data_IF_476004017245
#
_entry.id   IF_476004017245
#
_cell.length_a   1.000
_cell.length_b   1.000
_cell.length_c   1.000
_cell.angle_alpha   90.00
_cell.angle_beta   90.00
_cell.angle_gamma   90.00
#
_symmetry.space_group_name_H-M   'P 1'
#
loop_
_entity.id
_entity.type
_entity.pdbx_description
1 polymer ?
#
# COMPACT_ATOMS: atom_id res chain seq x y z
N UNK A 1 -17.47 -72.09 5.27
CA UNK A 1 -16.76 -71.73 4.17
C UNK A 1 -15.56 -70.71 5.07
N UNK A 2 -14.39 -71.49 5.15
CA UNK A 2 -13.25 -70.45 6.00
C UNK A 2 -12.48 -69.79 5.16
N UNK A 3 -12.13 -68.64 5.26
CA UNK A 3 -11.12 -67.76 4.40
C UNK A 3 -10.61 -67.08 5.75
N UNK A 4 -9.40 -66.86 6.27
CA UNK A 4 -8.71 -65.76 7.24
C UNK A 4 -8.52 -64.00 6.42
N UNK A 5 -8.41 -63.29 6.32
CA UNK A 5 -6.85 -62.20 6.86
C UNK A 5 -7.55 -60.63 7.70
N UNK A 6 -6.64 -60.25 8.43
CA UNK A 6 -5.69 -59.33 8.83
C UNK A 6 -6.08 -57.75 8.41
N UNK A 7 -6.29 -56.99 8.97
CA UNK A 7 -5.08 -56.42 9.85
C UNK A 7 -5.80 -55.36 10.62
N UNK A 8 -5.09 -55.14 12.03
CA UNK A 8 -5.46 -53.81 12.61
C UNK A 8 -4.45 -52.71 12.71
N UNK A 9 -5.02 -51.55 11.83
CA UNK A 9 -4.02 -50.36 11.84
C UNK A 9 -4.94 -49.05 12.79
N UNK A 10 -4.34 -49.27 13.64
CA UNK A 10 -3.71 -48.40 14.40
C UNK A 10 -3.43 -47.04 13.93
N UNK A 11 -3.89 -45.90 13.47
CA UNK A 11 -2.59 -44.89 13.23
C UNK A 11 -3.15 -43.52 14.20
N UNK A 12 -2.00 -44.11 15.62
CA UNK A 12 -1.44 -42.86 15.73
C UNK A 12 -0.71 -41.93 15.40
N UNK A 13 -0.86 -40.64 15.71
CA UNK A 13 -0.09 -39.87 14.50
C UNK A 13 -0.03 -38.72 15.26
N UNK A 14 1.33 -38.38 16.59
CA UNK A 14 1.21 -37.56 17.46
C UNK A 14 3.13 -36.94 16.54
N UNK A 15 2.84 -35.74 16.04
CA UNK A 15 3.79 -35.01 15.75
C UNK A 15 2.98 -33.23 14.88
N UNK A 16 4.00 -32.42 15.48
CA UNK A 16 4.93 -31.46 16.20
C UNK A 16 4.59 -29.93 16.54
N UNK A 17 4.71 -30.04 17.40
CA UNK A 17 5.54 -28.64 17.50
C UNK A 17 5.54 -27.48 16.32
N UNK A 18 4.65 -26.58 15.75
CA UNK A 18 5.10 -25.93 14.84
C UNK A 18 4.27 -24.57 14.94
N UNK A 19 5.45 -23.62 15.84
CA UNK A 19 5.00 -22.18 15.54
C UNK A 19 4.90 -22.13 14.65
N UNK A 20 3.70 -21.92 13.41
CA UNK A 20 3.92 -21.25 12.31
C UNK A 20 3.95 -19.61 12.74
N UNK A 21 5.29 -19.06 12.77
CA UNK A 21 5.19 -18.01 13.03
C UNK A 21 4.46 -17.68 11.47
N UNK A 22 3.38 -17.22 11.36
CA UNK A 22 3.13 -16.58 10.20
C UNK A 22 4.07 -15.52 9.93
N UNK A 23 5.01 -15.65 8.99
CA UNK A 23 5.23 -14.43 8.47
C UNK A 23 4.55 -13.46 7.76
N UNK A 24 4.45 -12.50 9.34
CA UNK A 24 2.98 -11.88 8.80
C UNK A 24 4.07 -10.60 7.71
N UNK A 25 3.21 -10.74 6.55
CA UNK A 25 3.64 -10.22 5.25
C UNK A 25 3.48 -8.95 5.80
N UNK A 26 4.63 -7.67 5.92
CA UNK A 26 4.70 -6.73 6.26
C UNK A 26 5.09 -5.89 5.26
N UNK A 27 3.58 -4.78 5.30
CA UNK A 27 4.60 -3.94 3.95
C UNK A 27 5.30 -2.70 4.94
N UNK A 28 6.55 -2.28 4.15
CA UNK A 28 6.85 -1.65 4.86
C UNK A 28 7.35 -0.08 4.08
N UNK A 29 6.34 0.09 3.23
CA UNK A 29 5.79 1.49 2.84
C UNK A 29 6.14 1.66 1.22
N UNK A 30 5.82 2.51 0.52
CA UNK A 30 6.24 2.78 -0.77
C UNK A 30 8.08 2.68 -1.09
N UNK A 31 8.41 2.31 -2.20
CA UNK A 31 9.97 2.50 -2.37
C UNK A 31 10.18 4.23 -3.08
N UNK A 32 11.19 4.24 -2.88
CA UNK A 32 11.88 5.69 -3.37
C UNK A 32 10.89 6.01 -5.09
N UNK A 33 11.08 7.26 -4.79
CA UNK A 33 10.52 7.59 -6.61
C UNK A 33 11.33 7.67 -7.35
N UNK A 34 11.07 7.77 -8.54
CA UNK A 34 12.01 7.98 -9.37
C UNK A 34 12.49 9.14 -10.27
N UNK A 35 13.29 9.74 -10.86
CA UNK A 35 13.48 11.05 -11.04
C UNK A 35 12.55 11.54 -12.27
N UNK A 36 11.54 10.73 -12.45
CA UNK A 36 10.10 10.95 -13.62
C UNK A 36 8.36 11.33 -12.13
N UNK A 37 9.24 10.78 -11.03
CA UNK A 37 8.53 10.99 -10.18
C UNK A 37 7.29 9.59 -10.00
N UNK A 38 7.40 8.54 -10.93
CA UNK A 38 7.12 7.41 -10.33
C UNK A 38 7.25 6.46 -9.81
N UNK A 39 6.31 5.65 -8.92
CA UNK A 39 6.50 4.64 -8.11
C UNK A 39 6.23 3.35 -8.19
N UNK A 40 6.98 2.80 -7.81
CA UNK A 40 6.76 1.25 -7.73
C UNK A 40 5.56 0.81 -7.35
N UNK A 41 4.56 -0.02 -7.69
CA UNK A 41 3.84 -0.58 -6.84
C UNK A 41 3.69 -2.13 -6.51
N UNK A 42 4.54 -2.75 -7.55
CA UNK A 42 4.46 -4.56 -8.02
C UNK A 42 4.63 -4.88 -6.52
N UNK A 43 5.35 -4.67 -4.92
CA UNK A 43 5.42 -4.98 -3.89
C UNK A 43 4.13 -4.65 -3.05
N UNK A 44 3.56 -4.22 -3.45
CA UNK A 44 2.33 -3.43 -2.44
C UNK A 44 1.45 -4.22 -3.25
N UNK A 45 1.19 -4.05 -4.31
CA UNK A 45 0.13 -5.01 -5.29
C UNK A 45 0.45 -6.77 -4.90
N UNK A 46 1.21 -7.18 -4.32
CA UNK A 46 1.77 -8.76 -3.78
C UNK A 46 1.24 -8.70 -2.66
N UNK A 47 1.52 -7.71 -1.66
CA UNK A 47 1.19 -7.55 -0.14
C UNK A 47 -0.87 -7.20 -0.28
N UNK A 48 -1.43 -6.94 -0.91
CA UNK A 48 -2.65 -6.72 -1.37
C UNK A 48 -3.36 -8.15 -1.31
N UNK A 49 -2.38 -8.86 -2.08
CA UNK A 49 -2.81 -10.28 -2.31
C UNK A 49 -3.10 -11.27 -1.24
N UNK A 50 -2.03 -10.73 -0.29
CA UNK A 50 -1.43 -11.93 1.15
C UNK A 50 -2.29 -11.19 1.83
N UNK A 51 -3.09 -10.09 2.06
CA UNK A 51 -4.01 -9.62 3.46
C UNK A 51 -5.47 -9.77 3.26
N UNK A 52 -6.07 -9.48 4.06
CA UNK A 52 -7.73 -9.59 4.04
C UNK A 52 -7.89 -8.78 5.20
N UNK A 53 -8.09 -7.51 5.00
CA UNK A 53 -8.28 -6.12 5.69
C UNK A 53 -9.48 -5.09 5.57
N UNK A 54 -9.75 -4.70 6.80
CA UNK A 54 -11.01 -3.75 6.19
C UNK A 54 -10.70 -2.05 5.07
N UNK A 55 -8.99 -1.98 5.37
CA UNK A 55 -8.68 -0.72 4.02
C UNK A 55 -8.88 -1.54 2.86
N UNK A 56 -8.81 -2.36 2.69
CA UNK A 56 -8.60 -2.39 1.24
C UNK A 56 -9.77 -2.45 0.18
N UNK A 57 -10.84 -2.39 1.52
CA UNK A 57 -12.37 -1.92 0.75
C UNK A 57 -12.63 -0.50 0.32
N UNK A 58 -11.39 0.34 0.68
CA UNK A 58 -11.86 1.80 0.20
C UNK A 58 -9.67 2.23 -0.31
N UNK A 59 -10.20 3.02 -1.41
CA UNK A 59 -8.84 3.61 -2.21
C UNK A 59 -8.23 4.82 -1.46
N UNK A 60 -9.17 5.26 -0.30
CA UNK A 60 -8.90 6.50 0.82
C UNK A 60 -7.62 5.65 1.94
N UNK A 61 -8.60 4.31 2.01
CA UNK A 61 -7.74 3.78 3.39
C UNK A 61 -6.34 3.08 2.62
N UNK A 62 -6.84 2.42 1.58
CA UNK A 62 -5.15 1.62 0.63
C UNK A 62 -4.08 2.81 0.40
N UNK A 63 -4.75 4.26 -0.04
CA UNK A 63 -3.77 5.23 -0.16
C UNK A 63 -3.00 5.58 1.10
N UNK A 64 -3.95 5.57 2.08
CA UNK A 64 -3.20 5.53 3.44
C UNK A 64 -1.99 4.73 3.91
N UNK A 65 -2.43 3.24 3.96
CA UNK A 65 -1.60 2.11 4.41
C UNK A 65 -0.45 2.14 3.42
N UNK A 66 -1.01 1.85 1.84
CA UNK A 66 0.31 2.50 0.91
C UNK A 66 1.13 3.36 1.52
N UNK A 67 1.23 4.57 1.97
CA UNK A 67 1.83 5.61 2.37
C UNK A 67 2.40 5.45 3.55
N UNK A 68 2.15 4.44 4.62
CA UNK A 68 2.63 4.06 6.03
C UNK A 68 1.99 6.08 6.73
N UNK A 69 0.80 6.41 6.61
CA UNK A 69 0.55 7.65 7.07
C UNK A 69 0.67 8.28 8.36
N UNK A 70 0.03 6.76 9.17
CA UNK A 70 0.54 6.27 10.47
C UNK A 70 1.91 6.67 11.06
N UNK A 71 2.92 6.54 10.30
CA UNK A 71 4.43 6.33 10.24
C UNK A 71 5.17 7.55 10.17
N UNK A 72 4.12 8.61 9.03
CA UNK A 72 4.68 10.03 8.64
C UNK A 72 4.12 10.89 9.08
N UNK A 73 4.98 12.58 9.51
CA UNK A 73 5.05 13.86 10.15
C UNK A 73 4.15 14.48 9.34
N UNK A 74 3.16 15.10 9.14
CA UNK A 74 3.44 16.61 8.40
C UNK A 74 2.34 17.61 9.32
N UNK A 75 2.49 18.71 9.48
CA UNK A 75 1.18 19.69 9.58
C UNK A 75 0.03 19.47 9.54
N UNK A 76 -0.08 19.34 8.37
CA UNK A 76 -1.47 18.82 8.02
C UNK A 76 -1.81 17.60 6.59
N UNK A 77 -2.48 16.88 6.56
CA UNK A 77 -2.42 15.51 5.71
C UNK A 77 -3.92 15.98 4.61
N UNK A 78 -3.96 16.01 3.40
CA UNK A 78 -5.78 15.76 2.84
C UNK A 78 -5.51 14.26 1.89
N UNK A 79 -6.48 13.48 2.09
CA UNK A 79 -6.59 12.50 1.25
C UNK A 79 -8.04 13.18 0.28
N UNK A 80 -7.93 13.04 -0.92
CA UNK A 80 -9.28 13.79 -2.16
C UNK A 80 -9.31 12.63 -3.01
N UNK A 81 -10.28 12.11 -2.73
CA UNK A 81 -10.74 10.98 -3.68
C UNK A 81 -11.51 11.36 -5.09
N UNK A 82 -11.10 11.08 -6.33
CA UNK A 82 -11.69 11.10 -7.15
C UNK A 82 -12.06 9.66 -7.68
N UNK A 83 -13.38 9.70 -7.92
CA UNK A 83 -14.25 8.30 -8.69
C UNK A 83 -14.74 8.20 -10.09
N UNK A 84 -14.60 7.39 -10.79
CA UNK A 84 -15.27 7.47 -12.14
C UNK A 84 -16.74 7.52 -12.35
N UNK A 85 -17.46 8.07 -12.50
CA UNK A 85 -19.14 8.81 -13.11
C UNK A 85 -19.81 7.34 -12.50
N UNK A 86 -19.33 6.38 -13.24
CA UNK A 86 -20.22 5.33 -13.07
C UNK A 86 -19.74 4.06 -11.68
N UNK A 87 -19.07 4.86 -10.75
CA UNK A 87 -18.76 4.21 -9.43
C UNK A 87 -18.20 2.81 -9.56
N UNK A 88 -17.63 2.36 -10.87
CA UNK A 88 -16.91 0.87 -10.54
C UNK A 88 -15.90 1.31 -12.10
N UNK A 89 -15.62 2.18 -12.10
CA UNK A 89 -14.43 2.83 -13.08
C UNK A 89 -13.35 2.54 -11.62
N UNK A 90 -11.93 3.02 -12.49
CA UNK A 90 -10.72 3.17 -11.64
C UNK A 90 -11.14 4.34 -10.81
N UNK A 91 -10.51 4.48 -9.80
CA UNK A 91 -10.30 5.96 -9.19
C UNK A 91 -9.28 6.55 -8.50
N UNK A 92 -8.91 7.76 -9.02
CA UNK A 92 -8.05 8.22 -8.62
C UNK A 92 -7.56 9.10 -7.27
N UNK A 93 -7.01 8.36 -6.00
CA UNK A 93 -6.58 9.17 -4.79
C UNK A 93 -5.55 10.01 -4.80
N UNK A 94 -5.59 11.48 -4.28
CA UNK A 94 -4.15 12.54 -4.05
C UNK A 94 -4.66 13.06 -2.74
N UNK A 95 -3.09 11.84 -2.11
CA UNK A 95 -2.58 12.24 -0.44
C UNK A 95 -1.54 13.75 -0.96
N UNK A 96 -1.90 14.60 -0.59
CA UNK A 96 -0.85 15.72 0.29
C UNK A 96 -0.54 15.78 1.28
N UNK A 97 1.09 15.88 1.67
CA UNK A 97 1.17 15.89 3.33
C UNK A 97 2.04 17.33 3.32
N UNK A 98 1.71 18.50 3.43
CA UNK A 98 1.72 19.73 3.84
C UNK A 98 2.21 20.27 5.12
N UNK A 99 3.16 20.84 5.24
CA UNK A 99 4.21 21.44 6.41
C UNK A 99 5.51 19.96 7.00
N UNK A 100 6.11 19.51 6.04
CA UNK A 100 6.73 18.38 6.41
C UNK A 100 7.51 18.74 7.49
N UNK A 101 8.82 18.01 8.09
CA UNK A 101 10.05 18.63 9.19
C UNK A 101 11.35 19.07 8.41
N UNK A 102 11.01 18.77 7.18
CA UNK A 102 12.18 19.03 6.31
C UNK A 102 12.38 20.32 5.73
N UNK A 103 13.49 20.78 5.87
CA UNK A 103 14.20 22.16 5.82
C UNK A 103 14.33 22.66 4.48
N UNK A 104 14.01 22.03 3.67
CA UNK A 104 14.05 21.67 2.08
C UNK A 104 12.64 21.63 1.23
N UNK A 105 12.25 20.85 1.62
CA UNK A 105 10.96 20.02 0.89
C UNK A 105 10.02 20.55 2.36
N UNK A 106 8.99 21.82 1.72
CA UNK A 106 7.28 21.92 2.08
C UNK A 106 6.27 20.85 2.47
N UNK A 107 6.51 20.52 1.28
CA UNK A 107 5.13 19.71 1.17
C UNK A 107 5.28 18.30 -0.22
N UNK A 108 4.91 17.29 0.08
CA UNK A 108 4.76 15.68 -0.79
C UNK A 108 2.98 15.86 -1.49
N UNK A 109 3.14 15.51 -2.60
CA UNK A 109 1.44 15.04 -3.02
C UNK A 109 2.05 13.77 -4.03
N UNK A 110 1.12 13.27 -3.38
CA UNK A 110 1.10 11.39 -4.15
C UNK A 110 -0.07 11.29 -4.97
N UNK A 111 -0.23 11.01 -6.16
CA UNK A 111 -1.07 10.39 -6.98
C UNK A 111 -1.41 9.10 -7.08
N UNK A 112 -2.35 8.40 -6.53
CA UNK A 112 -2.64 6.76 -6.66
C UNK A 112 -3.83 6.51 -7.46
N UNK A 113 -3.88 6.23 -8.60
CA UNK A 113 -4.99 5.20 -9.55
C UNK A 113 -4.85 3.54 -8.80
N UNK A 114 -6.14 3.33 -8.49
CA UNK A 114 -6.97 1.89 -7.89
C UNK A 114 -7.41 1.69 -9.11
N UNK A 115 -7.73 0.08 -9.31
CA UNK A 115 -8.58 -0.51 -9.88
C UNK A 115 -9.75 -1.27 -9.14
N UNK A 116 -10.81 -1.30 -9.13
CA UNK A 116 -11.87 -1.94 -8.44
C UNK A 116 -11.47 -3.30 -8.43
N UNK A 117 -11.23 -4.13 -7.71
CA UNK A 117 -11.31 -5.77 -7.73
C UNK A 117 -12.45 -6.49 -6.57
N UNK A 118 -13.37 -6.80 -7.13
CA UNK A 118 -14.50 -7.33 -6.31
C UNK A 118 -14.80 -6.30 -5.34
N UNK A 119 -14.55 -6.49 -4.08
CA UNK A 119 -14.85 -6.05 -3.17
C UNK A 119 -13.80 -5.31 -2.58
N UNK A 120 -12.70 -4.82 -3.10
CA UNK A 120 -11.51 -4.44 -2.54
C UNK A 120 -10.51 -3.52 -3.71
N UNK A 121 -9.92 -2.71 -3.88
CA UNK A 121 -9.16 -1.72 -4.32
C UNK A 121 -7.56 -1.93 -4.69
N UNK A 122 -7.14 -2.64 -5.92
CA UNK A 122 -6.01 -2.64 -6.36
C UNK A 122 -5.16 -1.61 -6.97
N UNK A 123 -3.86 -1.23 -6.41
CA UNK A 123 -3.28 -0.08 -6.65
C UNK A 123 -2.48 -0.03 -8.00
N UNK A 124 -2.35 0.34 -8.98
CA UNK A 124 -2.17 0.11 -10.20
C UNK A 124 -0.78 1.07 -10.73
N UNK A 125 -1.31 2.00 -10.40
CA UNK A 125 0.17 3.37 -10.42
C UNK A 125 0.06 4.39 -9.23
N UNK A 126 1.30 4.75 -8.81
CA UNK A 126 1.66 5.74 -8.00
C UNK A 126 2.29 6.50 -8.68
N UNK A 127 2.10 7.72 -8.14
CA UNK A 127 3.56 9.03 -8.75
C UNK A 127 3.26 10.08 -7.81
N UNK A 128 4.60 10.77 -7.65
CA UNK A 128 4.63 11.60 -6.53
C UNK A 128 5.92 12.81 -6.97
N UNK A 129 5.40 13.96 -6.17
CA UNK A 129 5.92 15.42 -6.59
C UNK A 129 6.17 16.16 -5.10
N UNK A 130 7.06 17.39 -5.20
CA UNK A 130 7.29 17.47 -3.99
C UNK A 130 7.43 19.43 -4.37
N UNK A 131 6.98 19.71 -3.01
CA UNK A 131 6.94 21.38 -2.89
C UNK A 131 7.87 21.75 -2.44
N UNK A 132 8.63 22.98 -2.66
CA UNK A 132 10.21 23.48 -1.95
C UNK A 132 10.07 24.35 -0.65
N UNK A 133 10.16 24.37 0.56
CA UNK A 133 10.23 25.59 1.19
C UNK A 133 10.73 27.03 0.52
N UNK A 134 9.90 27.87 1.35
CA UNK A 134 10.25 29.40 0.36
C UNK A 134 11.90 29.42 0.48
N UNK A 135 12.75 29.91 -0.79
CA UNK A 135 14.24 29.93 -1.77
C UNK A 135 15.03 28.72 -1.51
N UNK A 136 14.23 27.99 -1.51
CA UNK A 136 14.75 26.54 -1.61
C UNK A 136 14.16 25.78 -3.17
N UNK A 137 14.44 26.39 -3.89
CA UNK A 137 14.17 25.78 -5.44
C UNK A 137 12.23 26.41 -5.96
N UNK A 138 11.81 25.21 -6.56
CA UNK A 138 10.40 25.46 -7.07
C UNK A 138 9.10 25.29 -6.09
N UNK A 139 8.31 26.13 -6.02
CA UNK A 139 7.17 26.50 -5.29
C UNK A 139 5.69 25.55 -6.06
N UNK A 140 6.39 25.10 -7.13
CA UNK A 140 4.58 24.68 -7.59
C UNK A 140 5.56 22.96 -7.26
N UNK A 141 4.33 21.72 -7.46
CA UNK A 141 4.28 20.28 -7.56
C UNK A 141 5.93 20.20 -8.52
N UNK A 142 7.04 19.64 -8.33
CA UNK A 142 7.71 19.17 -9.43
C UNK A 142 8.89 17.94 -8.66
N UNK A 143 9.00 17.28 -9.55
CA UNK A 143 9.84 15.77 -9.28
C UNK A 143 11.37 16.73 -8.91
N UNK A 144 11.74 18.08 -9.64
CA UNK A 144 13.37 18.49 -9.32
C UNK A 144 13.34 18.46 -7.67
N UNK A 145 14.68 18.72 -7.52
CA UNK A 145 15.45 19.08 -6.15
C UNK A 145 14.99 20.40 -5.55
N UNK A 146 14.99 20.41 -4.46
CA UNK A 146 14.93 21.49 -3.80
C UNK A 146 16.36 21.74 -3.56
N UNK A 147 16.86 22.78 -4.22
CA UNK A 147 17.74 23.29 -3.82
C UNK A 147 17.90 24.71 -4.23
#
# INVERSE_FOLDING_TARGET
MRIFAYAALLSAAAALAGCGGSDESSWPGPPDPGTDGAVAVGDFAAYQEDVDEGWEGSAAMAAAEFLRLDERTAARTSIEGTASAEGTGPETVVVTLDGLLDDSIRAERWALTFEPDGETYRLTEASWAQRCQPGRGHQEFSTELCV
#
